data_IF_273723047540
#
_entry.id   IF_273723047540
#
_cell.length_a   1.000
_cell.length_b   1.000
_cell.length_c   1.000
_cell.angle_alpha   90.00
_cell.angle_beta   90.00
_cell.angle_gamma   90.00
#
_symmetry.space_group_name_H-M   'P 1'
#
loop_
_entity.id
_entity.type
_entity.pdbx_description
1 polymer ?
#
# COMPACT_ATOMS: atom_id res chain seq x y z
N UNK A 1 1.58 14.97 6.77
CA UNK A 1 2.52 16.42 7.20
C UNK A 1 1.59 17.35 6.51
N UNK A 2 2.35 18.24 7.56
CA UNK A 2 1.65 19.83 7.66
C UNK A 2 1.77 20.15 6.51
N UNK A 3 0.90 21.17 5.52
CA UNK A 3 0.92 21.55 4.09
C UNK A 3 0.55 23.21 4.23
N UNK A 4 1.12 23.99 4.84
CA UNK A 4 0.93 25.48 4.82
C UNK A 4 0.81 26.39 3.75
N UNK A 5 0.24 26.75 3.74
CA UNK A 5 -0.49 27.73 2.19
C UNK A 5 -0.30 29.17 1.75
N UNK A 6 0.11 29.59 2.77
CA UNK A 6 0.70 31.27 3.38
C UNK A 6 1.64 31.67 2.42
N UNK A 7 2.67 31.03 1.76
CA UNK A 7 3.79 31.25 0.72
C UNK A 7 4.23 30.12 0.23
N UNK A 8 5.39 30.05 -1.15
CA UNK A 8 5.55 28.93 -1.86
C UNK A 8 7.02 28.51 -1.06
N UNK A 9 7.18 27.35 -0.56
CA UNK A 9 8.18 26.38 0.22
C UNK A 9 8.55 25.59 -1.11
N UNK A 10 10.27 25.00 -0.56
CA UNK A 10 10.71 24.38 -1.27
C UNK A 10 10.00 22.92 -0.28
N UNK A 11 8.99 22.19 -0.58
CA UNK A 11 8.12 20.84 0.14
C UNK A 11 8.93 19.93 0.12
N UNK A 12 9.84 19.17 1.22
CA UNK A 12 10.61 17.94 1.26
C UNK A 12 9.94 16.81 2.12
N UNK A 13 8.72 17.38 2.91
CA UNK A 13 7.94 16.74 3.89
C UNK A 13 7.58 15.27 3.72
N UNK A 14 6.79 15.22 2.53
CA UNK A 14 5.78 14.14 2.06
C UNK A 14 6.41 13.24 0.90
N UNK A 15 7.14 13.27 0.74
CA UNK A 15 8.10 12.48 -0.31
C UNK A 15 7.35 12.46 -1.64
N UNK A 16 6.74 13.31 -2.16
CA UNK A 16 6.53 13.88 -3.69
C UNK A 16 7.68 13.69 -4.34
N UNK A 17 7.44 13.35 -5.89
CA UNK A 17 8.55 13.49 -7.01
C UNK A 17 8.56 14.56 -7.24
N UNK A 18 9.80 14.97 -7.53
CA UNK A 18 10.53 16.21 -7.78
C UNK A 18 10.25 16.11 -9.46
N UNK A 19 9.66 15.03 -10.37
CA UNK A 19 9.46 14.83 -11.78
C UNK A 19 8.27 15.10 -12.02
N UNK A 20 7.71 15.62 -13.54
CA UNK A 20 6.32 15.59 -13.60
C UNK A 20 6.10 13.77 -13.97
N UNK A 21 4.56 14.01 -14.10
CA UNK A 21 4.25 12.16 -15.03
C UNK A 21 4.43 12.51 -16.55
N UNK A 22 4.80 10.79 -17.01
CA UNK A 22 5.24 10.80 -18.41
C UNK A 22 4.30 11.96 -19.11
N UNK A 23 4.65 12.26 -20.19
CA UNK A 23 4.37 12.72 -21.61
C UNK A 23 2.93 12.13 -21.70
N UNK A 24 3.15 10.59 -21.85
CA UNK A 24 1.63 10.00 -22.20
C UNK A 24 0.57 10.25 -21.10
N UNK A 25 1.09 10.01 -19.94
CA UNK A 25 -0.03 10.57 -18.22
C UNK A 25 -0.53 11.75 -18.61
N UNK A 26 0.56 12.72 -18.89
CA UNK A 26 0.00 14.28 -19.60
C UNK A 26 -0.78 14.23 -20.56
N UNK A 27 -0.81 13.86 -21.70
CA UNK A 27 -1.72 13.75 -22.57
C UNK A 27 -2.87 13.19 -22.68
N UNK A 28 -2.93 12.04 -21.87
CA UNK A 28 -4.12 11.17 -21.36
C UNK A 28 -5.30 12.01 -20.57
N UNK A 29 -4.51 12.86 -19.35
CA UNK A 29 -5.65 13.80 -18.84
C UNK A 29 -5.67 15.39 -19.64
N UNK A 30 -6.39 15.11 -20.49
CA UNK A 30 -6.64 15.66 -21.81
C UNK A 30 -8.20 16.72 -21.53
N UNK A 31 -8.67 17.92 -21.78
CA UNK A 31 -9.69 18.55 -21.71
C UNK A 31 -11.05 17.97 -22.26
N UNK A 32 -11.09 16.54 -23.16
CA UNK A 32 -11.78 15.48 -23.29
C UNK A 32 -12.02 14.65 -22.35
N UNK A 33 -10.80 14.59 -21.60
CA UNK A 33 -11.61 14.12 -19.90
C UNK A 33 -12.35 14.57 -19.67
N UNK A 34 -12.39 16.26 -19.06
CA UNK A 34 -12.63 16.51 -18.38
C UNK A 34 -13.90 17.41 -18.57
N UNK A 35 -14.17 17.31 -19.79
CA UNK A 35 -15.82 17.37 -20.63
C UNK A 35 -16.27 15.84 -19.61
N UNK A 36 -15.52 14.73 -19.84
CA UNK A 36 -16.43 13.89 -18.99
C UNK A 36 -16.89 13.70 -17.77
N UNK A 37 -16.45 14.82 -16.92
CA UNK A 37 -16.85 14.74 -15.28
C UNK A 37 -18.00 15.25 -14.96
N UNK A 38 -19.00 15.68 -15.66
CA UNK A 38 -20.22 15.78 -15.70
C UNK A 38 -21.38 14.60 -15.77
N UNK A 39 -20.41 13.59 -16.42
CA UNK A 39 -20.96 12.48 -15.93
C UNK A 39 -20.65 11.48 -14.95
N UNK A 40 -21.21 10.34 -14.21
CA UNK A 40 -20.44 9.13 -13.32
C UNK A 40 -19.89 8.64 -13.98
N UNK A 41 -18.34 8.30 -13.65
CA UNK A 41 -17.12 6.88 -13.92
C UNK A 41 -17.64 5.86 -14.14
N UNK A 42 -17.04 4.98 -14.35
CA UNK A 42 -17.72 3.31 -14.86
C UNK A 42 -17.25 2.80 -13.08
N UNK A 43 -18.53 2.41 -12.71
CA UNK A 43 -18.22 1.90 -11.38
C UNK A 43 -18.03 0.99 -10.74
N UNK A 44 -17.05 0.20 -11.69
CA UNK A 44 -16.51 -1.07 -11.53
C UNK A 44 -15.20 -0.66 -12.09
N UNK A 45 -14.84 0.44 -12.25
CA UNK A 45 -13.16 0.81 -13.01
C UNK A 45 -12.79 -0.79 -14.30
N UNK A 46 -13.53 -1.12 -15.05
CA UNK A 46 -13.19 -2.10 -15.69
C UNK A 46 -11.93 -1.95 -16.80
N UNK A 47 -11.99 -0.45 -17.36
CA UNK A 47 -10.49 -0.23 -18.16
C UNK A 47 -9.23 0.12 -17.40
N UNK A 48 -9.40 0.57 -16.78
CA UNK A 48 -8.45 0.42 -15.32
C UNK A 48 -7.91 -1.10 -14.68
N UNK A 49 -9.01 -1.95 -14.30
CA UNK A 49 -8.73 -3.26 -13.83
C UNK A 49 -8.15 -4.28 -14.95
N UNK A 50 -8.86 -3.65 -15.89
CA UNK A 50 -8.13 -4.69 -17.25
C UNK A 50 -6.61 -4.68 -17.36
N UNK A 51 -6.37 -2.94 -17.22
CA UNK A 51 -4.90 -2.53 -17.96
C UNK A 51 -3.67 -2.95 -16.80
N UNK A 52 -3.90 -2.78 -15.43
CA UNK A 52 -3.42 -3.21 -14.28
C UNK A 52 -3.42 -5.00 -14.19
N UNK A 53 -4.73 -5.78 -14.60
CA UNK A 53 -4.29 -6.87 -14.28
C UNK A 53 -2.94 -7.55 -15.08
N UNK A 54 -3.12 -6.92 -16.60
CA UNK A 54 -2.54 -7.23 -17.71
C UNK A 54 -0.72 -6.79 -17.04
N UNK A 55 -0.80 -6.01 -16.25
CA UNK A 55 0.61 -5.48 -15.88
C UNK A 55 1.04 -5.75 -14.95
N UNK A 56 0.43 -6.59 -13.86
CA UNK A 56 0.73 -7.54 -13.01
C UNK A 56 0.89 -8.72 -13.28
N UNK A 57 -0.23 -9.14 -14.12
CA UNK A 57 -0.09 -10.82 -14.77
C UNK A 57 -1.02 -11.74 -13.52
N UNK A 58 -2.43 -10.67 -13.21
CA UNK A 58 -3.25 -11.11 -12.72
C UNK A 58 -4.70 -11.29 -12.98
N UNK A 59 -5.85 -11.34 -12.20
CA UNK A 59 -7.01 -11.44 -13.20
C UNK A 59 -7.69 -9.74 -12.35
N UNK A 60 -8.86 -9.10 -13.39
CA UNK A 60 -9.29 -8.03 -12.84
C UNK A 60 -9.78 -8.45 -11.55
N UNK A 61 -10.59 -9.42 -10.82
CA UNK A 61 -10.90 -9.73 -9.62
C UNK A 61 -10.42 -9.87 -8.61
N UNK A 62 -9.11 -9.75 -9.01
CA UNK A 62 -7.99 -10.12 -7.61
C UNK A 62 -7.32 -8.29 -7.35
N UNK A 63 -7.98 -7.16 -8.09
CA UNK A 63 -7.04 -6.44 -8.12
C UNK A 63 -8.53 -5.17 -7.81
N UNK A 64 -8.20 -4.32 -6.43
CA UNK A 64 -9.02 -3.00 -6.28
C UNK A 64 -8.57 -1.80 -6.76
N UNK A 65 -9.39 -1.21 -7.03
CA UNK A 65 -8.48 0.31 -6.55
C UNK A 65 -9.51 1.16 -5.65
N UNK A 66 -8.52 2.07 -5.17
CA UNK A 66 -8.86 3.02 -3.93
C UNK A 66 -8.30 4.84 -4.25
N UNK A 67 -8.43 5.30 -3.59
CA UNK A 67 -7.80 6.68 -3.60
C UNK A 67 -7.07 6.83 -2.89
N UNK A 68 -6.03 6.19 -3.32
CA UNK A 68 -4.39 6.38 -2.70
C UNK A 68 -4.40 4.59 -1.93
N UNK A 69 -3.47 4.26 -1.65
CA UNK A 69 -3.17 3.15 -0.80
C UNK A 69 -3.38 3.64 0.74
N UNK A 70 -3.46 4.83 1.17
CA UNK A 70 -4.53 4.89 2.28
C UNK A 70 -5.64 4.25 2.35
N UNK A 71 -6.92 4.44 1.45
CA UNK A 71 -8.20 4.41 1.18
C UNK A 71 -8.05 2.97 1.19
N UNK A 72 -7.01 1.72 0.44
CA UNK A 72 -7.12 0.91 0.25
C UNK A 72 -6.61 0.25 1.67
N UNK A 73 -5.70 0.53 2.33
CA UNK A 73 -4.77 0.29 3.38
C UNK A 73 -6.22 0.25 4.44
N UNK A 74 -6.93 1.50 5.39
CA UNK A 74 -7.78 1.88 5.83
C UNK A 74 -8.84 0.59 5.75
N UNK A 75 -9.73 0.14 4.46
CA UNK A 75 -10.83 -0.86 4.05
C UNK A 75 -10.04 -2.06 5.01
N UNK A 76 -8.14 -2.40 4.37
CA UNK A 76 -7.93 -3.67 4.67
C UNK A 76 -8.46 -4.06 6.28
N UNK A 77 -7.48 -2.70 6.79
CA UNK A 77 -7.69 -2.78 8.43
C UNK A 77 -9.36 -2.56 9.02
N UNK A 78 -9.99 -2.17 8.27
CA UNK A 78 -11.26 -2.57 9.10
C UNK A 78 -12.20 -4.22 8.48
N UNK A 79 -11.49 -4.72 7.26
CA UNK A 79 -12.17 -5.52 7.29
C UNK A 79 -11.50 -6.94 7.99
N UNK A 80 -10.45 -6.47 7.79
CA UNK A 80 -9.74 -7.63 9.04
C UNK A 80 -9.53 -7.93 10.28
N UNK A 81 -9.57 -6.64 11.02
CA UNK A 81 -9.12 -6.14 12.17
C UNK A 81 -10.29 -5.74 13.34
N UNK A 82 -10.38 -6.07 14.34
CA UNK A 82 -11.70 -5.13 15.44
C UNK A 82 -10.99 -5.07 16.42
N UNK A 83 -11.78 -4.44 17.33
CA UNK A 83 -11.75 -4.66 19.05
C UNK A 83 -10.80 -6.00 19.84
N UNK A 84 -11.54 -7.08 18.98
CA UNK A 84 -11.00 -8.79 19.44
C UNK A 84 -10.12 -9.20 18.72
N UNK A 85 -9.33 -8.77 16.90
CA UNK A 85 -8.51 -8.86 15.99
C UNK A 85 -7.55 -7.98 15.79
N UNK A 86 -6.22 -7.64 16.76
CA UNK A 86 -5.27 -6.91 16.98
C UNK A 86 -4.46 -7.08 15.42
N UNK A 87 -3.83 -5.30 15.47
CA UNK A 87 -2.93 -5.39 13.96
C UNK A 87 -1.72 -5.52 14.51
N UNK A 88 -0.82 -6.41 14.22
CA UNK A 88 0.71 -6.04 14.47
C UNK A 88 1.75 -5.52 13.42
N UNK A 89 2.21 -4.78 13.68
CA UNK A 89 3.41 -3.49 13.05
C UNK A 89 4.31 -3.41 13.63
N UNK A 90 5.75 -2.94 12.27
CA UNK A 90 6.76 -2.54 13.34
C UNK A 90 6.53 -1.24 14.15
N UNK A 91 7.72 -0.50 15.37
CA UNK A 91 7.03 0.53 15.90
C UNK A 91 7.99 1.79 14.85
N UNK A 92 8.37 1.42 14.36
CA UNK A 92 9.36 2.56 13.33
C UNK A 92 8.95 2.47 12.00
N UNK A 93 7.60 2.51 11.67
CA UNK A 93 7.05 2.42 10.26
C UNK A 93 6.22 3.19 9.78
N UNK A 94 4.99 3.34 8.88
CA UNK A 94 4.44 4.61 8.07
C UNK A 94 2.90 4.49 9.29
N UNK A 95 3.85 5.77 9.83
CA UNK A 95 2.30 6.44 10.99
C UNK A 95 1.00 6.60 11.17
N UNK A 96 0.63 6.15 9.95
CA UNK A 96 -1.16 6.08 9.81
C UNK A 96 -1.67 4.47 10.46
N UNK A 97 -0.84 3.71 10.55
CA UNK A 97 -1.53 2.48 11.15
C UNK A 97 -1.84 3.00 12.50
N UNK A 98 -1.05 3.12 13.14
CA UNK A 98 -1.46 3.36 14.46
C UNK A 98 -2.53 4.66 14.63
N UNK A 99 -2.35 5.63 13.86
CA UNK A 99 -3.65 6.65 13.82
C UNK A 99 -4.57 5.85 13.55
N UNK A 100 -4.77 4.94 12.33
CA UNK A 100 -6.09 4.37 12.24
C UNK A 100 -6.37 3.16 13.45
N UNK A 101 -5.21 2.60 13.58
CA UNK A 101 -5.52 2.16 15.01
C UNK A 101 -6.37 2.41 16.13
N UNK A 102 -6.04 3.63 16.55
CA UNK A 102 -6.55 4.52 17.31
C UNK A 102 -8.49 4.68 16.66
N UNK A 103 -8.43 5.39 15.63
CA UNK A 103 -9.82 5.57 15.09
C UNK A 103 -10.68 4.62 14.82
N UNK A 104 -10.20 2.87 15.07
CA UNK A 104 -10.93 2.13 14.50
C UNK A 104 -10.74 1.66 15.87
N UNK A 105 -10.28 1.76 17.05
CA UNK A 105 -10.26 1.21 18.53
C UNK A 105 -9.94 -0.33 17.94
N UNK A 106 -8.56 -0.22 17.40
CA UNK A 106 -7.92 -2.25 17.05
C UNK A 106 -6.85 -2.13 17.67
N UNK A 107 -6.40 -2.70 18.50
CA UNK A 107 -5.31 -3.09 19.85
C UNK A 107 -4.23 -2.96 18.61
N UNK A 108 -3.12 -2.73 19.08
CA UNK A 108 -2.42 -2.05 18.57
C UNK A 108 -0.64 -3.74 19.07
N UNK A 109 -0.38 -4.28 18.19
CA UNK A 109 0.80 -5.28 18.50
C UNK A 109 1.62 -4.50 18.03
N UNK A 110 3.03 -3.79 18.39
CA UNK A 110 3.94 -3.53 17.86
C UNK A 110 5.06 -4.11 18.36
N UNK A 111 5.53 -4.24 17.10
CA UNK A 111 6.98 -5.09 17.37
C UNK A 111 8.49 -4.37 16.89
N UNK A 112 9.09 -4.33 17.67
CA UNK A 112 10.46 -3.50 17.60
C UNK A 112 11.13 -3.84 16.56
N UNK A 113 12.17 -3.01 15.92
CA UNK A 113 12.93 -2.99 15.09
C UNK A 113 14.57 -3.51 15.52
N UNK A 114 15.09 -4.11 15.13
CA UNK A 114 16.44 -4.24 15.60
C UNK A 114 16.80 -2.85 15.44
N UNK A 115 18.32 -3.05 16.35
CA UNK A 115 18.73 -1.65 16.70
C UNK A 115 19.97 -0.86 14.79
N UNK A 116 19.76 -1.50 14.19
CA UNK A 116 20.30 -1.25 12.79
C UNK A 116 18.80 -0.97 11.37
N UNK A 117 17.47 -0.81 12.29
CA UNK A 117 16.79 -0.74 12.27
C UNK A 117 15.68 -1.44 10.83
N UNK A 118 16.46 -2.90 10.91
CA UNK A 118 16.32 -4.32 10.31
C UNK A 118 15.04 -4.79 10.90
N UNK A 119 13.80 -4.90 10.08
CA UNK A 119 12.54 -6.02 10.58
C UNK A 119 12.94 -7.67 10.41
N UNK A 120 13.00 -8.46 11.80
CA UNK A 120 13.26 -9.85 11.48
C UNK A 120 12.35 -10.40 11.44
N UNK A 121 11.82 -10.66 10.68
CA UNK A 121 10.84 -11.93 9.75
C UNK A 121 10.22 -12.94 10.88
N UNK A 122 10.97 -13.04 12.13
CA UNK A 122 10.86 -14.35 13.13
C UNK A 122 9.90 -13.79 13.77
N UNK A 123 10.03 -12.27 13.96
CA UNK A 123 9.34 -11.77 15.15
C UNK A 123 7.66 -11.34 14.48
N UNK A 124 7.64 -11.86 13.51
CA UNK A 124 6.18 -11.95 12.77
C UNK A 124 5.44 -13.38 12.37
N UNK A 125 6.56 -14.70 13.22
CA UNK A 125 6.28 -16.00 12.95
C UNK A 125 4.73 -16.30 13.88
N UNK A 126 4.08 -17.30 13.56
CA UNK A 126 2.35 -17.43 14.08
C UNK A 126 2.08 -16.42 15.40
N UNK A 127 1.58 -15.29 14.57
CA UNK A 127 1.38 -14.22 15.63
C UNK A 127 -0.45 -14.51 15.86
N UNK A 128 -0.79 -15.29 14.79
CA UNK A 128 -2.46 -15.60 14.90
C UNK A 128 -2.97 -13.66 14.62
N UNK A 129 -2.56 -13.28 14.60
CA UNK A 129 -3.45 -11.21 13.98
C UNK A 129 -3.03 -10.85 12.85
N UNK A 130 -3.88 -10.29 12.19
CA UNK A 130 -3.24 -9.52 10.60
C UNK A 130 -2.02 -8.56 11.11
N UNK A 131 -0.94 -8.99 9.73
CA UNK A 131 0.33 -8.40 10.11
C UNK A 131 0.02 -7.29 9.01
N UNK A 132 0.39 -6.02 9.31
CA UNK A 132 0.85 -5.08 8.17
C UNK A 132 2.48 -5.00 8.21
N UNK A 133 3.03 -4.72 7.00
CA UNK A 133 4.90 -4.72 6.60
C UNK A 133 4.34 -3.97 5.51
N UNK A 134 5.26 -2.54 5.62
CA UNK A 134 5.65 -2.10 4.81
C UNK A 134 7.12 -2.01 3.93
N UNK A 135 7.03 -2.55 2.68
CA UNK A 135 8.42 -3.13 2.25
C UNK A 135 8.44 -2.27 0.62
N UNK A 136 9.50 -1.77 0.47
CA UNK A 136 10.44 -0.87 1.73
C UNK A 136 9.58 -0.38 2.53
N UNK A 137 10.53 -0.49 3.86
CA UNK A 137 10.06 0.04 4.67
C UNK A 137 10.15 1.99 4.96
N UNK A 138 9.11 2.68 5.89
CA UNK A 138 9.08 4.05 5.45
C UNK A 138 9.04 4.31 7.38
N UNK A 139 10.19 4.58 7.81
CA UNK A 139 10.76 5.67 6.69
C UNK A 139 12.16 5.39 6.61
N UNK A 140 12.40 3.80 7.14
CA UNK A 140 13.91 3.56 7.23
C UNK A 140 14.67 3.42 5.64
N UNK A 141 13.82 3.38 4.67
CA UNK A 141 14.07 2.36 3.52
C UNK A 141 14.63 1.11 3.40
N UNK A 142 14.53 0.72 4.33
CA UNK A 142 15.29 -1.12 4.19
C UNK A 142 14.02 -1.83 3.64
N UNK A 143 14.69 -2.83 3.08
CA UNK A 143 13.39 -3.47 2.45
C UNK A 143 13.94 -4.95 2.72
N UNK A 144 13.01 -5.53 3.06
CA UNK A 144 12.98 -7.60 2.46
C UNK A 144 12.71 -8.33 1.64
N UNK A 145 13.76 -8.84 1.91
CA UNK A 145 14.08 -9.77 0.32
C UNK A 145 12.30 -10.54 0.39
N UNK A 146 11.40 -10.68 -0.86
CA UNK A 146 10.54 -11.50 -0.99
C UNK A 146 10.07 -12.66 -0.59
N UNK A 147 10.97 -13.56 -0.61
CA UNK A 147 11.49 -14.85 0.31
C UNK A 147 11.01 -14.81 1.60
N UNK A 148 11.66 -13.91 2.07
CA UNK A 148 11.11 -13.46 4.22
C UNK A 148 9.84 -13.22 3.64
N UNK A 149 9.03 -12.78 3.24
CA UNK A 149 7.95 -12.27 3.42
C UNK A 149 6.87 -13.60 3.48
N UNK A 150 7.57 -14.27 2.28
CA UNK A 150 6.95 -15.32 2.07
C UNK A 150 6.80 -16.55 3.20
N UNK A 151 8.43 -16.29 4.12
CA UNK A 151 8.34 -17.76 5.27
C UNK A 151 7.05 -17.05 6.62
N UNK A 152 7.07 -15.53 5.97
CA UNK A 152 5.87 -14.97 7.26
C UNK A 152 4.79 -15.70 6.53
N UNK A 153 4.03 -15.47 5.31
CA UNK A 153 3.27 -16.01 5.16
C UNK A 153 2.88 -17.42 5.21
N UNK A 154 3.75 -18.24 5.24
CA UNK A 154 4.05 -19.95 5.39
C UNK A 154 3.76 -19.55 6.76
N UNK A 155 4.54 -19.14 8.20
CA UNK A 155 4.23 -19.50 9.42
C UNK A 155 2.47 -18.17 9.99
N UNK A 156 2.02 -18.07 8.84
CA UNK A 156 0.44 -16.99 9.31
C UNK A 156 -0.43 -17.39 8.64
N UNK A 157 -0.75 -19.21 8.44
CA UNK A 157 -1.53 -19.45 7.35
C UNK A 157 -3.62 -18.77 7.16
N UNK A 158 -3.57 -18.38 8.63
CA UNK A 158 -4.57 -18.07 9.03
C UNK A 158 -5.52 -16.97 9.28
N UNK A 159 -3.85 -16.04 8.74
CA UNK A 159 -4.14 -14.59 8.80
C UNK A 159 -3.69 -13.42 8.04
N UNK A 160 -4.01 -12.73 7.46
CA UNK A 160 -3.93 -11.36 6.46
C UNK A 160 -2.63 -11.21 6.61
N UNK A 161 -1.78 -10.62 6.09
CA UNK A 161 -0.68 -10.08 5.87
C UNK A 161 -0.38 -9.66 4.81
N UNK A 162 -0.34 -8.33 4.98
CA UNK A 162 -0.90 -6.74 4.31
C UNK A 162 0.88 -6.69 4.27
N UNK A 163 1.03 -6.49 2.89
CA UNK A 163 2.14 -5.85 2.22
C UNK A 163 2.20 -4.47 1.56
N UNK A 164 2.73 -3.42 2.15
CA UNK A 164 2.65 -2.35 1.60
C UNK A 164 3.72 -1.56 1.02
N UNK A 165 3.40 -1.82 -0.56
CA UNK A 165 4.31 -1.55 -1.22
C UNK A 165 4.40 -0.50 -2.26
N UNK A 166 4.52 0.83 -0.98
CA UNK A 166 4.21 2.27 -1.65
C UNK A 166 5.53 2.63 -2.05
N UNK A 167 6.68 1.58 -1.71
CA UNK A 167 8.07 2.22 -2.15
C UNK A 167 8.68 1.01 -2.96
N UNK A 168 7.74 0.23 -3.30
CA UNK A 168 8.62 -0.95 -4.17
C UNK A 168 9.28 -0.92 -5.49
N UNK A 169 8.97 0.39 -5.83
CA UNK A 169 9.82 0.76 -7.49
C UNK A 169 11.26 1.25 -7.18
N UNK A 170 11.36 1.64 -5.70
CA UNK A 170 12.58 2.31 -5.77
C UNK A 170 13.56 1.01 -5.10
N UNK A 171 13.80 -0.44 -5.80
CA UNK A 171 14.85 -0.96 -5.58
C UNK A 171 13.95 -2.47 -4.48
N UNK A 172 12.86 -2.18 -4.28
CA UNK A 172 11.99 -3.54 -3.89
C UNK A 172 11.77 -4.89 -4.82
N UNK A 173 11.42 -6.14 -4.16
CA UNK A 173 10.93 -6.68 -4.43
C UNK A 173 9.40 -6.95 -4.12
N UNK A 174 8.68 -6.92 -5.56
CA UNK A 174 7.43 -7.01 -5.01
C UNK A 174 6.61 -8.62 -4.86
N UNK A 175 6.20 -8.70 -3.73
CA UNK A 175 5.07 -10.00 -3.74
C UNK A 175 3.95 -10.03 -4.66
N UNK A 176 3.36 -9.29 -5.21
CA UNK A 176 2.52 -9.68 -6.27
C UNK A 176 2.63 -11.40 -6.77
N UNK A 177 4.14 -11.63 -7.24
CA UNK A 177 4.26 -12.85 -7.89
C UNK A 177 3.35 -13.93 -6.76
N UNK A 178 3.45 -13.41 -5.33
CA UNK A 178 3.43 -14.70 -4.38
C UNK A 178 1.35 -14.61 -4.15
N UNK A 179 0.55 -14.05 -5.08
CA UNK A 179 -0.30 -14.04 -4.77
C UNK A 179 -1.46 -15.08 -5.19
N UNK A 180 -1.19 -15.40 -5.76
CA UNK A 180 -1.77 -16.71 -6.89
C UNK A 180 -1.44 -18.00 -5.72
N UNK A 181 -0.61 -18.39 -4.66
CA UNK A 181 0.06 -19.07 -4.09
C UNK A 181 -0.66 -19.34 -2.27
N UNK A 182 -0.81 -17.93 -1.82
CA UNK A 182 -1.11 -17.35 -0.29
C UNK A 182 -2.42 -16.62 -0.74
N UNK A 183 -3.31 -16.96 -0.18
CA UNK A 183 -4.88 -17.03 -0.33
C UNK A 183 -4.88 -15.60 1.55
N UNK A 184 -3.78 -15.73 1.83
CA UNK A 184 -3.47 -14.85 3.06
C UNK A 184 -2.86 -13.43 2.87
N UNK A 185 -2.35 -13.18 1.55
CA UNK A 185 -1.44 -12.35 1.04
C UNK A 185 -2.82 -11.21 0.48
N UNK A 186 -2.47 -9.74 0.97
CA UNK A 186 -2.50 -8.58 0.16
C UNK A 186 -1.73 -7.54 0.00
N UNK A 187 -1.20 -7.47 -1.18
CA UNK A 187 -0.46 -6.40 -1.41
C UNK A 187 -1.14 -5.07 -2.02
N UNK A 188 -0.43 -3.83 -1.19
CA UNK A 188 -1.16 -2.68 -1.44
C UNK A 188 0.07 -1.49 -1.98
N UNK A 189 -0.21 -1.12 -3.52
CA UNK A 189 0.73 -0.02 -4.10
C UNK A 189 -0.35 0.98 -4.03
N UNK A 190 0.73 2.39 -4.68
CA UNK A 190 0.06 3.65 -4.76
C UNK A 190 1.06 4.08 -6.22
N UNK A 191 0.20 4.94 -6.75
CA UNK A 191 0.58 6.16 -7.68
C UNK A 191 1.59 7.33 -7.34
N UNK A 192 1.54 7.43 -5.56
CA UNK A 192 1.35 8.45 -5.18
C UNK A 192 3.26 9.29 -5.49
N UNK A 193 4.22 8.42 -5.54
CA UNK A 193 5.59 7.98 -5.31
C UNK A 193 6.26 7.83 -6.61
N UNK A 194 6.81 6.88 -6.96
CA UNK A 194 7.45 6.67 -8.16
C UNK A 194 6.94 7.02 -9.67
N UNK A 195 5.44 6.70 -9.35
CA UNK A 195 4.42 7.06 -10.42
C UNK A 195 3.81 8.62 -10.52
N UNK A 196 4.36 9.50 -9.77
CA UNK A 196 4.20 10.47 -10.03
C UNK A 196 2.86 11.36 -9.93
N UNK A 197 2.15 10.16 -9.56
CA UNK A 197 0.14 10.71 -9.26
C UNK A 197 0.14 10.75 -8.04
N UNK A 198 0.61 11.72 -7.35
CA UNK A 198 -0.04 11.99 -5.67
C UNK A 198 -1.31 12.43 -5.77
N UNK A 199 -1.34 13.85 -6.57
CA UNK A 199 -2.68 14.16 -7.29
C UNK A 199 -3.86 13.81 -7.48
N UNK A 200 -3.39 12.49 -8.45
CA UNK A 200 -4.63 11.68 -8.66
C UNK A 200 -5.16 10.76 -8.00
N UNK A 201 -4.71 10.51 -7.08
CA UNK A 201 -5.37 9.62 -5.33
C UNK A 201 -5.69 8.36 -5.85
N UNK A 202 -5.07 7.72 -6.77
CA UNK A 202 -4.68 6.15 -7.27
C UNK A 202 -3.86 5.32 -6.67
N UNK A 203 -4.55 4.59 -5.78
CA UNK A 203 -3.61 2.90 -5.34
C UNK A 203 -4.68 1.91 -5.75
N UNK A 204 -3.47 0.73 -5.52
CA UNK A 204 -4.36 -1.02 -5.89
C UNK A 204 -4.01 -1.19 -4.48
N UNK A 205 -5.41 -2.20 -4.21
CA UNK A 205 -5.16 -3.39 -3.38
C UNK A 205 -5.21 -4.90 -4.33
N UNK A 206 -4.46 -5.67 -4.13
CA UNK A 206 -4.29 -6.95 -5.17
C UNK A 206 -4.08 -8.18 -4.13
N UNK A 207 -5.01 -9.22 -4.15
CA UNK A 207 -5.10 -10.05 -3.47
C UNK A 207 -5.83 -11.74 -4.27
N UNK A 208 -5.67 -12.57 -3.66
CA UNK A 208 -6.26 -14.01 -4.11
C UNK A 208 -7.90 -14.32 -3.71
#
# INVERSE_FOLDING_TARGET
GEQPQDQQYIKLNTNESPYLPSPAVVAAVSEHEVEKLRLYSDPVCADLLKAAAAHFGLQPNQIMPGNGSDENLFFALRAFCDEQHPLAYADITYGCYGVWCGLMHIPSHIIPLKEDFTLDPKDYYGLNQTIVIANPNAPTGIALPRAEIEGILKANPNNVVIVDEAYVDFGGESCVPLIDRYENLLVVQTFSKSRQLAGARLGLAMGN
#
